data_IF_038481270371
#
_entry.id   IF_038481270371
#
_cell.length_a   1.000
_cell.length_b   1.000
_cell.length_c   1.000
_cell.angle_alpha   90.00
_cell.angle_beta   90.00
_cell.angle_gamma   90.00
#
_symmetry.space_group_name_H-M   'P 1'
#
loop_
_entity.id
_entity.type
_entity.pdbx_description
1 polymer ?
#
# COMPACT_ATOMS: atom_id res chain seq x y z
N UNK A 1 67.54 7.30 -4.93
CA UNK A 1 66.50 7.52 -5.50
C UNK A 1 66.34 9.00 -5.94
N UNK A 2 67.33 9.35 -7.21
CA UNK A 2 66.93 11.19 -7.57
C UNK A 2 66.20 10.47 -9.05
N UNK A 3 64.85 11.18 -8.74
CA UNK A 3 63.94 11.69 -9.86
C UNK A 3 64.23 13.31 -10.35
N UNK A 4 64.71 13.05 -11.61
CA UNK A 4 64.80 14.21 -12.43
C UNK A 4 63.40 14.33 -13.58
N UNK A 5 62.79 15.65 -13.69
CA UNK A 5 61.82 15.98 -14.21
C UNK A 5 62.07 16.68 -15.61
N UNK A 6 61.94 16.67 -16.41
CA UNK A 6 61.87 17.37 -17.33
C UNK A 6 60.45 18.11 -18.50
N UNK A 7 60.66 18.86 -18.39
CA UNK A 7 59.29 19.72 -19.04
C UNK A 7 58.81 19.48 -20.77
N UNK A 8 57.47 19.15 -20.80
CA UNK A 8 57.33 18.50 -22.24
C UNK A 8 57.25 19.91 -23.34
N UNK A 9 57.86 19.21 -24.42
CA UNK A 9 57.58 20.35 -25.82
C UNK A 9 56.16 20.58 -26.33
N UNK A 10 56.18 21.72 -26.78
CA UNK A 10 54.82 22.10 -27.51
C UNK A 10 54.36 21.66 -28.73
N UNK A 11 53.09 20.89 -28.41
CA UNK A 11 52.36 20.37 -29.94
C UNK A 11 51.84 21.65 -30.49
N UNK A 12 51.88 21.92 -31.97
CA UNK A 12 51.51 23.24 -32.79
C UNK A 12 49.94 23.05 -33.20
N UNK A 13 49.40 24.40 -32.75
CA UNK A 13 48.12 24.43 -33.37
C UNK A 13 48.20 24.50 -35.09
N UNK A 14 46.70 23.90 -35.37
CA UNK A 14 46.39 24.22 -36.87
C UNK A 14 44.73 24.69 -36.70
N UNK A 15 44.19 25.49 -37.50
CA UNK A 15 43.50 26.34 -37.57
C UNK A 15 42.15 25.75 -37.69
N UNK A 16 40.91 26.09 -37.28
CA UNK A 16 39.95 26.68 -37.95
C UNK A 16 39.01 25.25 -38.22
N UNK A 17 37.44 25.28 -37.89
CA UNK A 17 36.02 25.83 -38.89
C UNK A 17 35.60 26.17 -37.25
N UNK A 18 34.55 27.19 -37.59
CA UNK A 18 33.50 27.65 -36.82
C UNK A 18 32.31 26.93 -37.27
N UNK A 19 30.92 27.21 -36.08
CA UNK A 19 29.87 26.83 -36.25
C UNK A 19 28.95 25.92 -35.52
N UNK A 20 28.78 26.38 -34.51
CA UNK A 20 27.77 26.03 -33.46
C UNK A 20 27.00 26.16 -31.96
N UNK A 21 26.47 26.07 -31.10
CA UNK A 21 26.57 26.44 -29.88
C UNK A 21 25.98 24.97 -29.43
N UNK A 22 26.45 24.20 -27.91
CA UNK A 22 25.74 23.86 -27.42
C UNK A 22 26.24 22.09 -27.49
N UNK A 23 27.47 21.79 -26.57
CA UNK A 23 27.89 20.61 -25.72
C UNK A 23 28.94 21.02 -25.18
N UNK A 24 28.79 20.19 -23.99
CA UNK A 24 29.21 20.04 -22.66
C UNK A 24 30.52 19.88 -22.46
N UNK A 25 31.47 20.60 -21.91
CA UNK A 25 32.52 20.46 -21.34
C UNK A 25 32.43 18.76 -21.16
N UNK A 26 33.63 18.29 -22.08
CA UNK A 26 34.36 17.03 -20.68
C UNK A 26 35.97 17.38 -20.69
N UNK A 27 36.11 17.32 -19.49
CA UNK A 27 37.25 17.12 -18.43
C UNK A 27 38.49 16.23 -19.30
N UNK A 28 39.76 16.88 -19.45
CA UNK A 28 40.82 16.80 -20.24
C UNK A 28 41.13 15.48 -18.66
N UNK A 29 41.62 14.23 -19.40
CA UNK A 29 42.67 13.91 -18.86
C UNK A 29 44.16 13.38 -19.33
N UNK A 30 44.82 14.32 -18.46
CA UNK A 30 46.26 14.10 -18.81
C UNK A 30 46.89 12.38 -18.53
N UNK A 31 47.29 12.52 -20.08
CA UNK A 31 47.94 11.04 -19.75
C UNK A 31 49.53 11.06 -19.02
N UNK A 32 50.11 10.99 -18.03
CA UNK A 32 51.17 10.63 -17.44
C UNK A 32 51.54 9.28 -17.93
N UNK A 33 52.62 9.16 -18.46
CA UNK A 33 53.41 7.86 -19.20
C UNK A 33 55.21 8.06 -18.55
N UNK A 34 54.90 7.24 -17.65
CA UNK A 34 56.55 7.26 -16.83
C UNK A 34 57.27 6.44 -17.69
N UNK A 35 58.05 6.69 -17.99
CA UNK A 35 59.66 5.54 -18.46
C UNK A 35 60.64 5.28 -17.99
N UNK A 36 60.25 3.75 -17.17
CA UNK A 36 60.70 2.95 -16.34
C UNK A 36 61.82 2.46 -17.31
N UNK A 37 62.99 2.88 -17.37
CA UNK A 37 63.91 2.38 -17.70
C UNK A 37 64.43 0.77 -16.73
N UNK A 38 65.30 -0.14 -17.66
CA UNK A 38 64.90 -1.51 -16.72
C UNK A 38 66.84 -1.76 -16.17
N UNK A 39 67.01 -1.97 -15.32
CA UNK A 39 67.83 -2.05 -14.18
C UNK A 39 68.45 -3.50 -14.19
N UNK A 40 68.80 -3.95 -14.65
CA UNK A 40 69.24 -5.60 -14.56
C UNK A 40 69.72 -6.56 -13.25
N UNK A 41 69.06 -6.12 -12.37
CA UNK A 41 69.33 -6.82 -11.05
C UNK A 41 67.48 -7.79 -10.98
N UNK A 42 68.20 -9.21 -11.34
CA UNK A 42 66.91 -9.95 -11.47
C UNK A 42 65.91 -10.66 -9.87
N UNK A 43 66.19 -9.67 -9.14
CA UNK A 43 65.60 -9.19 -7.52
C UNK A 43 64.33 -8.27 -7.17
N UNK A 44 64.55 -7.28 -8.45
CA UNK A 44 63.51 -6.43 -7.98
C UNK A 44 62.07 -6.38 -8.36
N UNK A 45 61.98 -6.93 -9.05
CA UNK A 45 61.26 -7.11 -10.06
C UNK A 45 59.31 -8.16 -9.55
N UNK A 46 60.49 -8.90 -8.71
CA UNK A 46 59.90 -9.80 -8.18
C UNK A 46 59.14 -9.07 -6.79
N UNK A 47 59.59 -8.50 -6.38
CA UNK A 47 59.12 -7.87 -4.86
C UNK A 47 57.81 -6.88 -5.21
N UNK A 48 58.50 -6.30 -6.42
CA UNK A 48 57.34 -4.99 -7.17
C UNK A 48 55.94 -5.94 -7.30
N UNK A 49 56.75 -6.74 -8.17
CA UNK A 49 54.95 -7.98 -8.43
C UNK A 49 54.45 -8.34 -7.65
N UNK A 50 55.12 -9.08 -6.31
CA UNK A 50 54.35 -9.64 -4.94
C UNK A 50 53.63 -8.28 -4.32
N UNK A 51 54.05 -7.24 -4.42
CA UNK A 51 53.89 -6.29 -3.86
C UNK A 51 52.39 -5.58 -4.77
N UNK A 52 52.34 -5.77 -5.77
CA UNK A 52 50.95 -5.52 -6.70
C UNK A 52 49.93 -6.31 -6.55
N UNK A 53 50.44 -7.35 -6.20
CA UNK A 53 49.33 -8.53 -5.98
C UNK A 53 48.86 -8.42 -4.94
N UNK A 54 49.49 -8.26 -3.46
CA UNK A 54 49.30 -8.42 -2.52
C UNK A 54 48.58 -6.92 -2.28
N UNK A 55 48.33 -5.66 -2.70
CA UNK A 55 47.74 -4.61 -2.48
C UNK A 55 46.09 -4.74 -3.90
N UNK A 56 46.26 -5.65 -4.50
CA UNK A 56 45.06 -6.08 -5.67
C UNK A 56 44.06 -6.84 -4.62
N UNK A 57 45.05 -8.01 -3.92
CA UNK A 57 43.97 -8.72 -3.27
C UNK A 57 43.32 -8.22 -1.80
N UNK A 58 44.14 -7.10 -1.10
CA UNK A 58 43.36 -6.49 -0.09
C UNK A 58 42.38 -5.75 -0.66
N UNK A 59 42.55 -5.05 -1.67
CA UNK A 59 41.46 -4.30 -2.26
C UNK A 59 40.14 -5.57 -2.74
N UNK A 60 40.53 -6.69 -2.78
CA UNK A 60 39.43 -7.55 -3.43
C UNK A 60 38.82 -8.26 -2.15
N UNK A 61 39.13 -7.88 -0.91
CA UNK A 61 38.96 -8.27 0.05
C UNK A 61 37.88 -7.70 0.55
N UNK A 62 37.53 -6.75 0.21
CA UNK A 62 35.99 -6.17 1.17
C UNK A 62 35.08 -6.72 0.96
N UNK A 63 34.89 -7.65 1.56
CA UNK A 63 33.86 -8.20 1.99
C UNK A 63 32.99 -6.91 2.38
N UNK A 64 31.99 -6.52 1.18
CA UNK A 64 30.86 -5.60 1.85
C UNK A 64 29.91 -6.65 2.60
N UNK A 65 29.82 -6.83 3.67
CA UNK A 65 29.06 -7.67 4.59
C UNK A 65 27.58 -6.60 3.78
N UNK A 66 26.93 -6.82 2.73
CA UNK A 66 25.68 -6.87 2.56
C UNK A 66 24.79 -6.52 4.06
N UNK A 67 25.14 -5.53 4.43
CA UNK A 67 24.26 -5.11 5.65
C UNK A 67 22.47 -6.05 5.98
N UNK A 68 22.72 -6.81 6.85
CA UNK A 68 21.35 -7.97 6.73
C UNK A 68 19.85 -6.85 7.18
N UNK A 69 19.06 -6.78 5.74
CA UNK A 69 17.82 -6.29 6.33
C UNK A 69 16.78 -6.85 6.53
N UNK A 70 16.32 -6.45 7.77
CA UNK A 70 16.44 -5.10 8.35
C UNK A 70 17.42 -4.58 9.58
N UNK A 71 18.29 -3.53 9.75
CA UNK A 71 19.18 -2.79 10.41
C UNK A 71 18.62 -2.07 11.42
N UNK A 72 17.36 -1.57 11.22
CA UNK A 72 16.73 -0.41 11.86
C UNK A 72 15.41 -0.76 11.88
N UNK A 73 14.09 -0.25 12.86
CA UNK A 73 12.78 -0.14 12.59
C UNK A 73 12.42 0.01 11.21
N UNK A 74 11.06 -0.25 11.09
CA UNK A 74 10.32 -0.47 9.58
C UNK A 74 8.57 -0.01 10.09
N UNK A 75 8.46 1.13 9.15
CA UNK A 75 7.30 1.66 9.30
C UNK A 75 6.23 1.36 8.45
N UNK A 76 5.55 1.17 8.60
CA UNK A 76 3.88 0.76 7.96
C UNK A 76 2.85 2.03 8.19
N UNK A 77 3.11 2.63 7.26
CA UNK A 77 1.94 3.48 7.17
C UNK A 77 0.71 2.95 6.62
N UNK A 78 -0.17 3.47 7.04
CA UNK A 78 -1.56 2.99 7.44
C UNK A 78 -2.55 4.53 6.59
N UNK A 79 -3.23 4.54 5.71
CA UNK A 79 -3.65 5.56 5.02
C UNK A 79 -5.09 5.86 5.70
N UNK A 80 -5.37 5.58 7.00
CA UNK A 80 -6.83 5.86 7.59
C UNK A 80 -6.50 5.50 9.00
N UNK A 81 -7.58 5.91 10.00
CA UNK A 81 -7.40 6.26 11.22
C UNK A 81 -6.88 5.10 12.12
N UNK A 82 -6.65 5.46 12.93
CA UNK A 82 -6.59 3.66 14.05
C UNK A 82 -8.39 3.22 14.28
N UNK A 83 -8.28 2.25 14.51
CA UNK A 83 -9.49 1.71 14.61
C UNK A 83 -9.98 0.93 13.44
N UNK A 84 -9.64 1.25 12.48
CA UNK A 84 -10.19 1.23 10.95
C UNK A 84 -9.20 -0.75 10.77
N UNK A 85 -10.30 -1.17 9.69
CA UNK A 85 -9.95 -2.38 9.05
C UNK A 85 -8.11 -2.63 8.90
N UNK A 86 -7.80 -1.83 8.29
CA UNK A 86 -6.43 -1.65 7.68
C UNK A 86 -5.63 -1.54 8.99
N UNK A 87 -5.88 -1.06 9.61
CA UNK A 87 -4.98 -0.79 11.26
C UNK A 87 -5.14 -1.32 11.65
N UNK A 88 -5.78 -2.18 12.49
CA UNK A 88 -6.20 -3.36 13.05
C UNK A 88 -5.78 -4.60 12.41
N UNK A 89 -5.65 -5.27 11.12
CA UNK A 89 -5.27 -5.90 10.29
C UNK A 89 -3.83 -6.35 10.38
N UNK A 90 -2.82 -4.76 10.27
CA UNK A 90 -2.12 -4.78 10.09
C UNK A 90 -0.89 -4.67 11.04
N UNK A 91 -1.67 -4.20 12.41
CA UNK A 91 -1.54 -4.33 13.69
C UNK A 91 -1.23 -5.59 14.53
N UNK A 92 -1.72 -6.85 14.31
CA UNK A 92 -1.62 -8.17 14.10
C UNK A 92 -0.65 -8.60 13.57
N UNK A 93 -0.36 -8.53 12.52
CA UNK A 93 1.46 -8.39 11.28
C UNK A 93 2.19 -7.97 11.92
N UNK A 94 2.03 -6.53 12.10
CA UNK A 94 3.39 -6.30 12.42
C UNK A 94 4.03 -6.50 14.07
N UNK A 95 2.98 -7.04 15.22
CA UNK A 95 3.69 -7.63 15.97
C UNK A 95 4.50 -8.50 15.94
N UNK A 96 4.03 -9.48 15.27
CA UNK A 96 4.96 -10.95 14.70
C UNK A 96 5.65 -10.55 14.26
N UNK A 97 5.87 -10.00 13.23
CA UNK A 97 6.92 -9.15 12.22
C UNK A 97 8.25 -8.64 13.13
N UNK A 98 7.85 -7.95 13.87
CA UNK A 98 8.88 -7.25 15.05
C UNK A 98 9.64 -8.69 15.66
N UNK A 99 8.90 -9.70 16.39
CA UNK A 99 9.83 -10.42 16.74
C UNK A 99 10.59 -11.67 15.86
N UNK A 100 9.76 -11.59 14.31
CA UNK A 100 10.45 -12.55 13.00
C UNK A 100 11.66 -11.71 12.51
N UNK A 101 11.72 -10.36 12.54
CA UNK A 101 12.72 -9.33 11.73
C UNK A 101 13.74 -9.07 12.90
N UNK A 102 13.62 -8.46 13.94
CA UNK A 102 14.13 -8.74 15.22
C UNK A 102 14.46 -6.95 14.96
N UNK A 103 13.69 -6.53 14.26
CA UNK A 103 13.93 -5.05 14.44
C UNK A 103 12.12 -4.71 14.35
N UNK A 104 11.87 -3.27 15.35
CA UNK A 104 10.59 -2.96 16.02
C UNK A 104 9.52 -2.64 14.37
N UNK A 105 8.89 -2.96 14.24
CA UNK A 105 8.13 -2.27 13.29
C UNK A 105 6.61 -1.61 14.01
N UNK A 106 6.82 -0.41 13.36
CA UNK A 106 5.77 0.82 13.77
C UNK A 106 4.79 0.63 12.44
N UNK A 107 3.30 1.03 13.56
CA UNK A 107 2.26 1.25 12.65
C UNK A 107 1.83 3.18 12.65
N UNK A 108 1.73 3.51 11.24
CA UNK A 108 1.83 5.16 11.63
C UNK A 108 0.88 5.21 10.49
N UNK A 109 -0.33 5.91 11.33
CA UNK A 109 -1.49 6.27 10.69
C UNK A 109 -1.59 7.92 10.17
N UNK A 110 -1.76 7.60 8.86
CA UNK A 110 -1.87 9.01 7.89
C UNK A 110 -2.70 8.73 7.18
N UNK A 111 -4.26 9.57 7.58
CA UNK A 111 -5.81 9.20 7.40
C UNK A 111 -5.55 11.13 6.62
N UNK A 112 -6.76 10.42 5.55
CA UNK A 112 -7.00 12.26 4.65
C UNK A 112 -6.94 11.86 3.34
N UNK A 113 -7.71 12.88 2.19
CA UNK A 113 -8.20 12.32 0.97
C UNK A 113 -8.85 10.90 0.82
N UNK A 114 -9.50 9.94 1.00
CA UNK A 114 -9.77 8.68 0.42
C UNK A 114 -8.33 7.71 0.99
N UNK A 115 -7.76 8.31 1.74
CA UNK A 115 -6.03 7.29 2.05
C UNK A 115 -4.91 7.66 1.15
N UNK A 116 -5.41 8.75 -0.19
CA UNK A 116 -4.60 9.40 -0.96
C UNK A 116 -2.84 9.94 -0.26
N UNK A 117 -3.35 10.74 1.14
CA UNK A 117 -2.05 11.44 1.86
C UNK A 117 -0.93 10.22 2.48
N UNK A 118 -1.91 9.71 2.69
CA UNK A 118 -0.90 8.69 2.76
C UNK A 118 0.17 7.80 2.08
N UNK A 119 -0.65 7.35 1.45
CA UNK A 119 -0.20 6.43 0.05
C UNK A 119 0.71 7.13 -0.60
N UNK A 120 0.38 8.68 -0.78
CA UNK A 120 1.32 9.30 -1.66
C UNK A 120 2.36 9.81 -0.71
N UNK A 121 2.70 9.58 0.37
CA UNK A 121 3.93 9.83 1.14
C UNK A 121 5.00 8.92 1.18
N UNK A 122 4.24 7.23 1.35
CA UNK A 122 4.91 6.46 0.88
C UNK A 122 5.46 6.05 -0.58
N UNK A 123 4.45 6.83 -2.00
CA UNK A 123 4.81 6.50 -2.85
C UNK A 123 6.30 7.41 -3.29
N UNK A 124 6.59 8.38 -2.47
CA UNK A 124 7.69 9.46 -2.66
C UNK A 124 8.79 8.93 -1.82
N UNK A 125 8.57 8.47 -0.65
CA UNK A 125 8.89 7.79 -0.14
C UNK A 125 10.95 6.96 -0.32
N UNK A 126 12.27 6.56 0.40
CA UNK A 126 13.34 6.24 -0.31
C UNK A 126 12.87 4.80 -0.38
N UNK A 127 13.09 3.91 -1.57
CA UNK A 127 12.94 2.34 -1.68
C UNK A 127 13.73 1.86 -1.56
N UNK A 128 14.06 1.86 0.17
CA UNK A 128 14.81 1.15 0.77
C UNK A 128 14.04 0.00 1.69
N UNK A 129 12.97 -0.25 1.45
CA UNK A 129 11.90 -1.20 2.41
C UNK A 129 11.58 -0.56 3.75
N UNK A 130 12.10 0.34 4.60
CA UNK A 130 11.43 0.85 5.62
C UNK A 130 10.83 1.44 5.76
N UNK A 131 9.93 2.20 5.01
CA UNK A 131 8.45 2.57 4.51
C UNK A 131 7.95 1.95 3.75
N UNK A 132 6.75 1.16 4.18
CA UNK A 132 5.94 0.75 3.48
C UNK A 132 4.09 1.08 3.67
N UNK A 133 3.54 0.96 3.27
CA UNK A 133 2.11 1.01 2.69
C UNK A 133 1.19 -0.48 3.05
N UNK A 134 0.18 -0.34 4.12
CA UNK A 134 -1.16 -0.63 3.34
C UNK A 134 -2.11 -0.31 2.61
N UNK A 135 -1.84 -0.68 1.15
CA UNK A 135 -2.30 -0.59 0.53
C UNK A 135 -4.06 -1.42 0.42
N UNK A 136 -5.08 -0.56 0.08
CA UNK A 136 -6.52 -0.85 -0.14
C UNK A 136 -6.97 -0.42 -1.30
N UNK A 137 -8.55 -1.41 -1.70
CA UNK A 137 -8.65 -0.67 -2.56
C UNK A 137 -9.39 0.33 -2.77
N UNK A 138 -9.57 1.28 -2.06
CA UNK A 138 -9.35 2.79 -1.95
C UNK A 138 -8.58 3.29 -2.62
N UNK A 139 -7.28 3.37 -1.95
CA UNK A 139 -5.97 3.80 -2.50
C UNK A 139 -5.57 3.13 -3.62
N UNK A 140 -5.70 2.03 -3.94
CA UNK A 140 -5.15 1.09 -5.56
C UNK A 140 -6.13 0.70 -6.28
N UNK A 141 -7.33 0.77 -6.25
CA UNK A 141 -8.71 0.51 -7.19
C UNK A 141 -9.32 1.82 -7.69
N UNK A 142 -10.29 2.14 -6.53
CA UNK A 142 -11.06 3.13 -6.77
C UNK A 142 -10.72 4.54 -6.92
N UNK A 143 -9.50 4.85 -6.19
CA UNK A 143 -9.53 6.53 -6.65
C UNK A 143 -8.94 7.04 -8.07
N UNK A 144 -8.44 5.88 -8.28
CA UNK A 144 -8.11 6.02 -9.91
C UNK A 144 -9.11 6.68 -11.22
N UNK A 145 -10.23 5.65 -10.95
CA UNK A 145 -11.48 6.08 -11.60
C UNK A 145 -11.98 7.69 -10.91
N UNK A 146 -12.21 7.81 -9.59
CA UNK A 146 -12.84 8.83 -8.93
C UNK A 146 -12.33 9.63 -9.25
N UNK A 147 -11.10 10.05 -9.08
CA UNK A 147 -10.40 11.63 -8.79
C UNK A 147 -9.85 11.80 -10.18
N UNK A 148 -10.14 12.89 -10.30
CA UNK A 148 -9.70 13.68 -11.30
C UNK A 148 -8.11 13.89 -11.92
N UNK A 149 -7.73 14.15 -10.89
CA UNK A 149 -5.75 14.09 -10.53
C UNK A 149 -5.57 13.46 -9.28
N UNK A 150 -4.80 12.50 -8.94
CA UNK A 150 -4.28 11.73 -8.36
C UNK A 150 -2.58 11.94 -8.02
N UNK A 151 -2.04 12.50 -6.90
CA UNK A 151 -0.37 12.54 -7.05
C UNK A 151 0.35 11.75 -7.02
N UNK A 152 -0.39 10.22 -6.91
CA UNK A 152 0.70 9.50 -7.29
C UNK A 152 0.18 8.05 -8.50
N UNK A 153 0.42 7.29 -9.21
CA UNK A 153 0.52 6.35 -9.53
C UNK A 153 0.24 5.32 -8.74
N UNK A 154 -1.34 4.63 -8.54
CA UNK A 154 -1.14 3.51 -7.91
C UNK A 154 -0.30 2.14 -8.36
N UNK A 155 -0.17 2.08 -9.50
CA UNK A 155 0.60 0.99 -10.06
C UNK A 155 2.20 0.91 -9.68
N UNK A 156 2.49 2.11 -10.87
CA UNK A 156 3.82 2.30 -10.88
C UNK A 156 4.50 2.98 -10.02
N UNK A 157 4.03 3.47 -9.14
CA UNK A 157 4.96 4.15 -8.00
C UNK A 157 4.92 3.66 -6.61
N UNK A 158 4.61 2.27 -6.63
CA UNK A 158 4.48 1.05 -5.76
C UNK A 158 5.52 -0.02 -6.05
N UNK A 159 5.80 -1.08 -5.31
CA UNK A 159 6.37 -2.57 -5.69
C UNK A 159 5.67 -3.42 -4.54
N UNK A 160 4.60 -4.21 -4.93
CA UNK A 160 3.77 -4.91 -4.47
C UNK A 160 4.63 -6.39 -3.52
N UNK A 161 4.51 -6.28 -2.22
CA UNK A 161 5.19 -7.36 -1.31
C UNK A 161 3.91 -8.79 -1.36
N UNK A 162 2.47 -8.44 -0.51
CA UNK A 162 1.77 -9.60 -0.55
C UNK A 162 0.82 -8.87 -0.13
N UNK A 163 -0.55 -9.64 -0.53
CA UNK A 163 -2.12 -9.72 -0.36
C UNK A 163 -2.25 -10.08 1.02
N UNK A 164 -2.75 -8.72 2.18
CA UNK A 164 -2.44 -9.41 3.48
C UNK A 164 -4.24 -10.62 3.12
N UNK A 165 -5.05 -9.80 3.31
CA UNK A 165 -6.57 -10.72 3.06
C UNK A 165 -7.81 -9.64 2.28
N UNK A 166 -8.48 -10.71 2.58
CA UNK A 166 -9.65 -9.89 1.83
C UNK A 166 -11.28 -10.02 2.69
N UNK A 167 -11.96 -9.37 2.72
CA UNK A 167 -13.20 -8.96 3.33
C UNK A 167 -14.29 -8.23 2.46
N UNK A 168 -15.63 -8.82 3.19
CA UNK A 168 -16.70 -8.14 2.76
C UNK A 168 -16.90 -6.64 3.64
N UNK A 169 -17.55 -5.61 3.45
CA UNK A 169 -18.34 -4.76 3.88
C UNK A 169 -19.66 -5.25 4.82
N UNK A 170 -20.22 -4.81 5.61
CA UNK A 170 -21.00 -4.78 6.13
C UNK A 170 -22.31 -3.72 6.31
N UNK A 171 -23.51 -3.92 5.98
CA UNK A 171 -24.66 -3.23 6.11
C UNK A 171 -24.81 -2.85 8.11
N UNK A 172 -24.62 -2.06 8.34
CA UNK A 172 -24.53 -1.89 9.95
C UNK A 172 -25.59 -0.53 9.65
N UNK A 173 -26.60 -0.76 11.07
CA UNK A 173 -27.23 0.30 10.87
C UNK A 173 -27.81 0.89 12.82
N UNK A 174 -27.90 1.80 13.23
CA UNK A 174 -27.99 2.65 14.65
C UNK A 174 -29.22 1.48 14.97
N UNK A 175 -29.42 0.95 16.10
CA UNK A 175 -29.83 -0.27 16.32
C UNK A 175 -31.23 0.47 17.04
N UNK A 176 -31.22 2.03 17.56
CA UNK A 176 -32.14 2.53 17.60
C UNK A 176 -33.42 2.40 16.57
N UNK A 177 -32.98 2.48 15.41
CA UNK A 177 -33.74 2.76 14.23
C UNK A 177 -34.43 1.68 13.76
N UNK A 178 -35.92 1.93 13.50
CA UNK A 178 -36.63 0.40 13.24
C UNK A 178 -36.14 -0.26 12.01
N UNK A 179 -35.10 -0.27 11.51
CA UNK A 179 -33.71 -0.87 10.55
C UNK A 179 -34.36 -2.32 10.94
N UNK A 180 -34.55 -3.44 10.61
CA UNK A 180 -34.25 -4.86 10.72
C UNK A 180 -33.61 -5.62 9.74
N UNK A 181 -34.27 -5.13 8.66
CA UNK A 181 -33.77 -5.54 6.92
C UNK A 181 -33.30 -4.49 6.20
N UNK A 182 -32.72 -5.01 4.77
CA UNK A 182 -32.58 -4.26 3.89
C UNK A 182 -33.76 -3.58 3.33
N UNK A 183 -34.88 -4.31 3.21
CA UNK A 183 -36.31 -4.23 2.49
C UNK A 183 -36.49 -2.86 3.87
N UNK A 184 -36.55 -2.73 5.14
CA UNK A 184 -36.91 -1.67 6.01
C UNK A 184 -36.30 -0.39 5.61
N UNK A 185 -34.75 -0.45 5.21
CA UNK A 185 -34.15 0.89 5.09
C UNK A 185 -34.31 0.86 3.48
N UNK A 186 -35.02 0.70 2.84
CA UNK A 186 -35.56 1.13 1.36
C UNK A 186 -36.43 1.22 1.59
N UNK A 187 -37.26 1.28 2.30
CA UNK A 187 -39.25 1.57 2.70
C UNK A 187 -38.97 2.54 3.63
N UNK A 188 -38.14 2.79 4.37
CA UNK A 188 -37.98 3.97 5.16
C UNK A 188 -37.15 5.75 4.66
N UNK A 189 -36.09 4.75 3.83
CA UNK A 189 -35.35 6.00 2.49
C UNK A 189 -36.71 6.23 1.66
N UNK A 190 -37.48 5.69 0.82
CA UNK A 190 -38.16 6.07 0.03
C UNK A 190 -39.46 6.74 0.85
N UNK A 191 -39.70 6.85 2.02
CA UNK A 191 -41.04 7.45 3.17
C UNK A 191 -40.12 8.85 3.21
N UNK A 192 -38.61 8.97 2.81
CA UNK A 192 -38.35 9.89 3.61
C UNK A 192 -37.24 10.77 2.90
N UNK A 193 -36.82 10.96 1.47
CA UNK A 193 -35.81 11.23 0.49
C UNK A 193 -34.97 12.15 1.08
N UNK A 194 -33.54 11.96 1.43
CA UNK A 194 -32.68 12.71 1.66
C UNK A 194 -32.79 12.48 3.46
N UNK A 195 -33.45 12.27 4.22
CA UNK A 195 -33.67 12.27 5.89
C UNK A 195 -32.71 11.00 6.02
N UNK A 196 -32.52 9.85 5.32
CA UNK A 196 -31.26 9.18 5.86
C UNK A 196 -30.18 9.44 5.88
N UNK A 197 -29.11 9.20 7.03
CA UNK A 197 -27.66 9.68 6.47
C UNK A 197 -27.07 8.42 6.60
N UNK A 198 -25.71 8.41 5.50
CA UNK A 198 -25.06 6.84 5.38
C UNK A 198 -23.66 7.83 5.67
N UNK A 199 -23.11 7.51 6.96
CA UNK A 199 -21.18 7.53 6.91
C UNK A 199 -20.72 6.89 5.88
N UNK A 200 -19.31 7.95 5.68
CA UNK A 200 -18.22 6.82 4.78
C UNK A 200 -17.12 6.99 5.59
N UNK A 201 -16.13 6.51 5.23
CA UNK A 201 -14.18 6.88 5.78
C UNK A 201 -14.13 7.81 4.62
N UNK A 202 -14.80 8.29 4.32
CA UNK A 202 -14.33 9.80 2.85
C UNK A 202 -14.63 9.24 1.57
N UNK A 203 -14.73 10.37 1.07
CA UNK A 203 -14.83 10.29 -0.38
C UNK A 203 -13.95 9.34 -0.78
N UNK A 204 -14.17 8.56 -2.03
CA UNK A 204 -13.54 7.27 -2.52
C UNK A 204 -12.70 5.65 -1.91
N UNK A 205 -13.69 6.27 -0.94
CA UNK A 205 -13.55 5.06 0.16
C UNK A 205 -15.09 3.67 -0.53
N UNK A 206 -14.69 2.15 0.24
CA UNK A 206 -16.11 1.65 -0.21
C UNK A 206 -16.88 1.49 -0.01
N UNK A 207 -17.22 2.40 1.90
CA UNK A 207 -18.05 2.71 2.16
C UNK A 207 -18.96 3.46 1.64
N UNK A 208 -18.48 5.02 0.74
CA UNK A 208 -18.98 6.38 0.13
C UNK A 208 -19.54 5.29 -1.58
N UNK A 209 -18.84 4.23 -2.10
CA UNK A 209 -19.36 4.09 -3.41
C UNK A 209 -20.30 2.78 -3.26
N UNK A 210 -20.32 2.29 -1.99
CA UNK A 210 -21.34 1.84 -1.00
C UNK A 210 -22.74 1.82 -1.33
N UNK A 211 -22.44 3.08 -0.41
CA UNK A 211 -23.87 3.53 -0.19
C UNK A 211 -24.24 4.31 -1.63
N UNK A 212 -23.21 4.96 -2.48
CA UNK A 212 -24.16 5.93 -3.86
C UNK A 212 -25.11 4.44 -4.66
N UNK A 213 -23.77 3.49 -4.68
CA UNK A 213 -24.73 2.12 -5.44
C UNK A 213 -25.82 2.10 -5.17
N UNK A 214 -25.62 1.82 -4.02
CA UNK A 214 -27.28 1.21 -3.33
C UNK A 214 -28.16 2.57 -3.40
N UNK A 215 -28.16 3.40 -3.13
CA UNK A 215 -28.74 5.02 -3.96
C UNK A 215 -29.43 4.67 -5.59
N UNK A 216 -27.93 4.53 -6.67
CA UNK A 216 -28.88 3.99 -7.45
C UNK A 216 -29.33 2.61 -7.98
N UNK A 217 -29.10 1.61 -7.06
CA UNK A 217 -29.60 0.36 -7.26
C UNK A 217 -31.16 0.50 -6.70
N UNK A 218 -31.44 1.02 -5.67
CA UNK A 218 -32.85 0.88 -4.99
C UNK A 218 -33.60 2.44 -5.52
N UNK A 219 -32.93 3.01 -6.25
CA UNK A 219 -33.72 4.31 -6.17
C UNK A 219 -34.33 5.16 -4.85
N UNK A 220 -33.48 5.52 -4.06
CA UNK A 220 -33.94 5.92 -2.84
C UNK A 220 -32.60 7.17 -2.99
N UNK A 221 -33.09 8.19 -2.12
CA UNK A 221 -32.06 9.24 -1.31
C UNK A 221 -31.43 9.33 -0.23
N UNK A 222 -30.71 9.09 0.17
CA UNK A 222 -30.19 9.52 1.40
C UNK A 222 -28.77 10.48 1.18
N UNK A 223 -28.35 10.77 2.47
CA UNK A 223 -27.51 12.15 2.89
C UNK A 223 -25.99 11.38 3.56
N UNK A 224 -25.11 11.91 1.98
CA UNK A 224 -23.72 11.01 2.59
C UNK A 224 -23.02 12.58 3.42
N UNK A 225 -22.32 11.21 4.48
CA UNK A 225 -21.62 12.22 5.71
C UNK A 225 -20.04 11.76 5.93
N UNK A 226 -19.71 12.96 5.30
CA UNK A 226 -17.47 11.73 5.06
C UNK A 226 -17.20 12.37 6.39
N UNK A 227 -16.29 10.53 6.77
CA UNK A 227 -15.20 10.52 8.08
C UNK A 227 -14.27 10.69 7.33
N UNK A 228 -12.68 10.60 8.37
CA UNK A 228 -12.07 10.62 8.03
C UNK A 228 -11.22 9.10 7.95
N UNK A 229 -12.50 8.29 8.57
CA UNK A 229 -12.39 6.91 8.22
C UNK A 229 -13.01 5.94 9.09
N UNK A 230 -13.18 4.68 9.17
CA UNK A 230 -14.46 4.21 10.38
C UNK A 230 -14.35 4.26 11.82
N UNK A 231 -12.53 4.35 11.84
CA UNK A 231 -12.78 4.50 13.08
C UNK A 231 -13.20 6.18 13.66
N UNK A 232 -13.59 6.84 13.13
CA UNK A 232 -13.62 8.41 13.06
C UNK A 232 -15.84 8.52 12.98
N UNK A 233 -16.00 7.66 12.13
CA UNK A 233 -17.86 7.20 11.73
C UNK A 233 -18.32 6.42 12.55
N UNK A 234 -17.57 5.41 12.91
CA UNK A 234 -18.22 4.56 14.14
C UNK A 234 -18.77 5.15 15.27
N UNK A 235 -18.11 5.63 16.00
CA UNK A 235 -18.64 6.63 17.26
C UNK A 235 -20.10 7.02 17.14
N UNK A 236 -20.02 8.20 15.97
CA UNK A 236 -21.26 8.69 15.36
C UNK A 236 -22.32 8.19 15.08
N UNK A 237 -21.87 7.01 14.46
CA UNK A 237 -23.04 6.02 13.63
C UNK A 237 -23.58 4.75 15.60
N UNK A 238 -23.12 4.93 16.62
CA UNK A 238 -23.32 4.84 17.72
C UNK A 238 -24.01 5.09 18.46
N UNK A 239 -23.75 6.38 18.47
CA UNK A 239 -24.43 7.56 19.14
C UNK A 239 -25.69 7.84 18.38
N UNK A 240 -26.18 7.47 17.41
CA UNK A 240 -26.79 7.87 16.73
C UNK A 240 -27.09 9.40 15.53
N UNK A 241 -26.05 10.19 15.45
CA UNK A 241 -25.56 11.33 14.49
C UNK A 241 -25.52 11.14 13.19
N UNK A 242 -25.65 9.43 12.78
CA UNK A 242 -25.77 9.28 11.47
C UNK A 242 -26.53 7.89 11.41
N UNK A 243 -26.96 7.32 10.24
CA UNK A 243 -28.18 6.32 10.18
C UNK A 243 -27.77 4.65 10.15
N UNK A 244 -26.81 4.59 9.24
CA UNK A 244 -26.27 3.45 8.84
C UNK A 244 -25.03 4.03 7.93
N UNK A 245 -24.38 2.78 7.92
CA UNK A 245 -22.68 2.34 6.86
C UNK A 245 -23.03 1.06 6.28
N UNK A 246 -22.02 1.49 5.21
CA UNK A 246 -21.84 0.12 4.47
C UNK A 246 -20.11 0.16 4.99
N UNK A 247 -20.23 -0.57 6.35
CA UNK A 247 -18.64 -0.30 7.14
C UNK A 247 -17.46 -1.87 6.56
N UNK A 248 -16.43 -1.59 6.29
CA UNK A 248 -15.30 -3.11 6.63
C UNK A 248 -15.93 -3.89 7.90
N UNK A 249 -15.98 -5.67 7.79
CA UNK A 249 -16.67 -5.88 8.46
C UNK A 249 -15.78 -6.37 9.75
N UNK A 250 -14.48 -6.32 9.35
CA UNK A 250 -13.19 -6.24 10.51
C UNK A 250 -13.16 -4.90 11.80
N UNK A 251 -13.83 -3.90 11.24
CA UNK A 251 -14.18 -2.53 11.79
C UNK A 251 -15.51 -2.45 12.86
N UNK A 252 -16.40 -3.10 12.32
CA UNK A 252 -17.69 -3.02 12.64
C UNK A 252 -18.09 -4.62 13.40
N UNK A 253 -16.93 -5.75 13.53
CA UNK A 253 -17.19 -6.55 14.21
C UNK A 253 -17.38 -6.69 15.60
N UNK A 254 -16.28 -5.53 15.88
CA UNK A 254 -16.52 -5.69 17.92
C UNK A 254 -18.05 -5.03 17.86
N UNK A 255 -18.65 -4.15 17.48
CA UNK A 255 -20.10 -3.52 17.68
C UNK A 255 -21.04 -4.23 17.70
N UNK A 256 -21.26 -5.06 16.36
CA UNK A 256 -22.47 -5.90 16.11
C UNK A 256 -21.95 -7.35 16.93
N UNK A 257 -20.93 -7.63 17.46
CA UNK A 257 -21.01 -8.52 18.77
C UNK A 257 -21.38 -8.14 20.14
N UNK A 258 -21.01 -6.76 20.37
CA UNK A 258 -21.80 -6.62 21.56
C UNK A 258 -23.09 -5.48 21.29
N UNK A 259 -23.79 -5.62 20.22
CA UNK A 259 -25.28 -5.31 20.32
C UNK A 259 -25.54 -3.55 19.99
N UNK A 260 -24.33 -2.91 20.03
CA UNK A 260 -23.85 -1.42 19.64
C UNK A 260 -24.34 -1.22 18.36
N UNK A 261 -24.41 -2.04 17.14
CA UNK A 261 -24.63 -1.74 16.46
C UNK A 261 -25.57 -2.91 15.49
N UNK A 262 -26.52 -2.70 14.75
CA UNK A 262 -26.83 -4.11 13.99
C UNK A 262 -26.84 -3.97 12.94
N UNK A 263 -25.53 -5.29 12.10
CA UNK A 263 -25.96 -5.52 10.94
C UNK A 263 -27.14 -6.10 10.10
N UNK A 264 -27.71 -5.39 8.98
CA UNK A 264 -28.74 -6.23 8.32
C UNK A 264 -28.16 -7.10 6.92
N UNK A 265 -27.46 -6.84 6.49
CA UNK A 265 -26.90 -7.39 5.15
C UNK A 265 -25.27 -7.55 4.78
N UNK A 266 -24.31 -8.73 4.51
CA UNK A 266 -23.49 -8.56 3.82
C UNK A 266 -23.03 -7.84 2.77
N UNK A 267 -21.95 -7.57 2.07
CA UNK A 267 -22.01 -7.09 0.34
C UNK A 267 -21.08 -7.93 -0.06
N UNK A 268 -20.54 -9.05 0.28
CA UNK A 268 -19.72 -10.32 -0.97
C UNK A 268 -20.78 -10.91 -1.62
N UNK A 269 -19.76 -12.00 -2.61
CA UNK A 269 -20.92 -12.38 -3.50
C UNK A 269 -21.97 -13.93 -2.88
N UNK A 270 -20.99 -14.23 -1.72
CA UNK A 270 -21.42 -15.03 -0.55
C UNK A 270 -21.92 -14.84 0.97
N UNK A 271 -23.02 -14.88 1.59
CA UNK A 271 -23.08 -15.28 2.74
C UNK A 271 -21.59 -15.17 3.91
N UNK A 272 -20.97 -13.96 4.54
CA UNK A 272 -20.05 -14.33 5.23
C UNK A 272 -20.03 -15.42 6.30
N UNK A 273 -19.13 -16.35 6.52
CA UNK A 273 -18.88 -17.29 7.41
C UNK A 273 -19.02 -16.92 8.98
N UNK A 274 -18.47 -15.89 9.23
CA UNK A 274 -18.58 -15.09 10.64
C UNK A 274 -20.15 -14.82 11.10
N UNK A 275 -21.09 -14.90 9.90
CA UNK A 275 -22.42 -13.99 10.22
C UNK A 275 -23.40 -14.87 8.94
N UNK A 276 -23.38 -15.95 9.47
CA UNK A 276 -24.11 -17.16 8.34
C UNK A 276 -25.54 -16.46 8.18
N UNK A 277 -26.20 -16.42 9.50
CA UNK A 277 -27.55 -15.73 9.04
C UNK A 277 -28.22 -14.73 8.38
N UNK A 278 -27.14 -13.81 8.34
CA UNK A 278 -27.08 -12.24 7.59
C UNK A 278 -26.80 -12.80 6.09
N UNK A 279 -28.13 -12.29 5.37
CA UNK A 279 -27.94 -12.32 3.71
C UNK A 279 -27.00 -11.56 3.21
N UNK A 280 -26.66 -12.00 1.79
CA UNK A 280 -25.78 -10.82 1.22
C UNK A 280 -26.83 -9.69 0.73
N UNK A 281 -26.72 -8.44 0.20
CA UNK A 281 -27.08 -7.48 0.20
C UNK A 281 -28.18 -7.44 -1.01
N UNK A 282 -27.32 -8.21 -1.82
CA UNK A 282 -28.26 -9.10 -3.11
C UNK A 282 -29.10 -10.16 -2.93
N UNK A 283 -29.12 -11.01 -2.33
CA UNK A 283 -30.29 -11.91 -1.24
C UNK A 283 -31.37 -10.95 -0.83
N UNK A 284 -30.97 -10.11 -0.19
CA UNK A 284 -32.08 -9.37 0.59
C UNK A 284 -32.88 -8.45 -0.28
N UNK A 285 -32.82 -8.57 -1.73
CA UNK A 285 -33.60 -8.17 -2.82
C UNK A 285 -33.15 -6.50 -3.78
N UNK A 286 -31.86 -6.51 -3.53
CA UNK A 286 -30.60 -5.67 -4.12
C UNK A 286 -29.69 -6.43 -5.50
N UNK A 287 -30.40 -7.29 -6.22
CA UNK A 287 -29.36 -7.75 -7.35
C UNK A 287 -28.66 -7.02 -7.90
N UNK A 288 -27.15 -7.03 -8.11
CA UNK A 288 -26.18 -6.67 -9.10
C UNK A 288 -25.56 -5.71 -7.90
N UNK A 289 -25.85 -5.81 -6.15
CA UNK A 289 -24.89 -5.28 -5.64
C UNK A 289 -23.78 -6.24 -4.87
N UNK A 290 -22.68 -5.91 -4.99
CA UNK A 290 -21.42 -6.60 -4.41
C UNK A 290 -20.28 -5.95 -4.61
N UNK A 291 -19.88 -6.38 -3.25
CA UNK A 291 -18.36 -5.47 -2.83
C UNK A 291 -17.48 -5.92 -1.95
N UNK A 292 -16.28 -6.43 -2.47
CA UNK A 292 -15.40 -7.27 -1.50
C UNK A 292 -13.74 -5.71 -1.09
N UNK A 293 -13.37 -5.91 -0.32
CA UNK A 293 -12.48 -4.87 -0.04
C UNK A 293 -11.49 -5.64 -0.15
N UNK A 294 -9.99 -5.24 -0.15
CA UNK A 294 -8.76 -6.21 0.18
C UNK A 294 -7.42 -5.27 0.53
N UNK A 295 -6.79 -5.66 1.37
CA UNK A 295 -5.79 -4.98 1.75
C UNK A 295 -4.37 -5.88 1.69
N UNK A 296 -3.31 -4.76 1.34
CA UNK A 296 -1.95 -5.35 0.63
C UNK A 296 -0.79 -5.05 1.08
N UNK A 297 0.21 -5.20 1.63
CA UNK A 297 1.52 -4.38 1.75
C UNK A 297 2.00 -3.96 0.52
N UNK A 298 2.59 -3.03 0.16
CA UNK A 298 3.50 -2.65 -0.51
C UNK A 298 4.39 -1.60 -0.45
N UNK A 299 5.67 -1.40 -0.74
CA UNK A 299 6.69 -0.86 -0.77
C UNK A 299 6.52 0.43 -1.76
N UNK A 300 7.72 1.32 -1.59
CA UNK A 300 8.12 2.65 -3.06
C UNK A 300 8.11 1.62 -4.44
N UNK A 301 8.03 2.30 -5.38
CA UNK A 301 8.61 1.73 -6.45
C UNK A 301 10.11 1.34 -6.33
N UNK A 302 10.80 0.19 -7.16
CA UNK A 302 12.08 0.19 -6.95
C UNK A 302 12.96 -0.56 -5.73
N UNK A 303 12.38 -0.53 -4.80
CA UNK A 303 12.75 -1.09 -3.73
C UNK A 303 13.31 -2.95 -4.13
N UNK A 304 14.62 -3.27 -3.76
CA UNK A 304 15.57 -3.50 -4.06
C UNK A 304 14.57 -5.52 -3.94
N UNK A 305 14.87 -5.88 -5.03
CA UNK A 305 13.97 -7.41 -4.82
C UNK A 305 13.81 -8.66 -4.12
N UNK A 306 15.03 -8.03 -3.39
CA UNK A 306 15.65 -9.24 -2.30
C UNK A 306 14.66 -8.61 -0.89
N UNK A 307 14.47 -7.56 -0.44
CA UNK A 307 14.06 -6.66 -0.22
C UNK A 307 12.51 -7.23 0.50
N UNK A 308 11.86 -7.25 -0.64
CA UNK A 308 10.63 -7.12 -1.19
C UNK A 308 10.14 -9.06 -1.38
N UNK A 309 11.11 -9.90 -1.47
CA UNK A 309 11.12 -10.93 -1.19
C UNK A 309 11.03 -11.85 0.41
N UNK A 310 12.12 -10.79 0.86
CA UNK A 310 12.28 -10.87 2.77
C UNK A 310 11.01 -11.11 3.18
N UNK A 311 10.36 -9.99 3.08
CA UNK A 311 8.99 -9.14 3.60
C UNK A 311 8.00 -9.88 3.01
N UNK A 312 7.48 -10.48 1.81
CA UNK A 312 6.79 -11.28 1.69
C UNK A 312 7.01 -12.27 2.07
N UNK A 313 8.42 -13.18 2.59
CA UNK A 313 8.38 -14.78 3.22
C UNK A 313 8.18 -14.39 4.44
N UNK A 314 8.36 -13.49 4.98
CA UNK A 314 8.03 -13.53 6.77
C UNK A 314 6.35 -13.17 6.99
N UNK A 315 5.94 -12.60 6.23
CA UNK A 315 4.83 -12.46 5.98
C UNK A 315 3.56 -13.64 5.85
N UNK A 316 4.14 -13.73 5.16
CA UNK A 316 3.72 -15.25 3.95
C UNK A 316 3.37 -16.43 5.95
N UNK A 317 4.45 -16.34 6.35
CA UNK A 317 4.42 -17.29 7.35
C UNK A 317 3.44 -16.80 8.27
N UNK A 318 3.70 -15.96 8.82
CA UNK A 318 2.77 -14.88 9.75
C UNK A 318 1.48 -15.13 9.39
N UNK A 319 1.23 -15.01 8.17
CA UNK A 319 -0.77 -15.01 7.72
C UNK A 319 -1.09 -16.64 7.80
N UNK A 320 -0.06 -17.22 7.77
CA UNK A 320 -0.34 -19.26 7.67
C UNK A 320 0.01 -19.39 9.14
N UNK A 321 0.14 -18.61 9.86
CA UNK A 321 0.21 -19.51 11.77
C UNK A 321 -1.34 -19.64 12.10
N UNK A 322 -1.67 -20.66 12.60
CA UNK A 322 -3.25 -20.89 13.18
C UNK A 322 -3.94 -19.62 14.16
N UNK A 323 -3.06 -19.41 14.88
CA UNK A 323 -3.49 -18.15 15.70
C UNK A 323 -4.25 -16.82 14.99
N UNK A 324 -3.03 -16.45 14.15
CA UNK A 324 -2.91 -15.53 12.73
C UNK A 324 -4.06 -15.65 12.29
N UNK A 325 -4.56 -16.62 11.75
CA UNK A 325 -5.72 -17.17 10.82
C UNK A 325 -7.25 -17.21 11.37
N UNK A 326 -7.04 -17.46 12.57
CA UNK A 326 -7.94 -17.81 13.14
C UNK A 326 -8.54 -16.42 13.92
N UNK A 327 -7.71 -15.31 14.03
CA UNK A 327 -7.98 -13.92 14.74
C UNK A 327 -8.65 -13.37 13.39
N UNK A 328 -8.30 -13.63 12.01
CA UNK A 328 -8.45 -13.11 11.12
C UNK A 328 -9.76 -12.95 10.72
N UNK A 329 -9.81 -14.40 10.37
CA UNK A 329 -11.20 -15.08 10.53
C UNK A 329 -12.48 -14.84 11.36
N UNK A 330 -11.89 -14.30 12.67
CA UNK A 330 -13.29 -13.94 13.53
C UNK A 330 -13.33 -12.61 13.45
N UNK A 331 -12.96 -11.95 13.12
CA UNK A 331 -13.05 -10.33 12.90
C UNK A 331 -13.79 -10.75 11.16
N UNK A 332 -14.09 -11.28 10.45
CA UNK A 332 -14.38 -11.40 8.99
C UNK A 332 -13.45 -11.33 7.82
N UNK A 333 -12.41 -11.49 8.07
CA UNK A 333 -11.18 -10.98 7.31
C UNK A 333 -10.86 -12.53 6.74
N UNK A 334 -10.49 -12.57 5.42
CA UNK A 334 -9.75 -13.87 4.64
C UNK A 334 -8.10 -13.82 4.85
N UNK A 335 -7.54 -14.74 5.44
CA UNK A 335 -6.07 -13.99 4.84
C UNK A 335 -5.43 -14.97 3.49
N UNK A 336 -5.03 -13.90 2.81
CA UNK A 336 -4.91 -14.65 1.60
C UNK A 336 -3.39 -14.09 0.95
N UNK A 337 -2.49 -14.89 1.55
CA UNK A 337 -0.88 -15.07 1.03
C UNK A 337 -0.49 -15.17 -0.19
N UNK A 338 0.03 -14.56 -0.96
CA UNK A 338 0.68 -14.99 -1.87
C UNK A 338 1.80 -13.98 -2.33
N UNK A 339 2.47 -14.39 -3.61
CA UNK A 339 3.51 -14.03 -4.16
C UNK A 339 3.22 -12.40 -4.29
N UNK A 340 4.58 -11.39 -4.91
CA UNK A 340 4.62 -10.15 -4.88
C UNK A 340 3.69 -9.68 -5.69
N UNK A 341 4.38 -10.97 -7.31
CA UNK A 341 3.36 -11.04 -8.53
C UNK A 341 2.01 -11.14 -8.87
N UNK A 342 1.58 -12.12 -8.17
CA UNK A 342 0.03 -12.39 -7.75
C UNK A 342 -0.65 -11.14 -7.25
N UNK A 343 -0.39 -10.22 -5.90
CA UNK A 343 -0.72 -8.55 -5.75
C UNK A 343 -0.56 -7.87 -6.77
N UNK A 344 0.47 -8.18 -7.42
CA UNK A 344 0.11 -7.20 -8.60
C UNK A 344 -0.60 -7.08 -10.03
N UNK A 345 -0.71 -8.69 -10.27
CA UNK A 345 -1.80 -8.71 -11.30
C UNK A 345 -3.18 -8.72 -10.63
N UNK A 346 -3.26 -9.04 -9.12
CA UNK A 346 -4.91 -8.71 -8.53
C UNK A 346 -5.00 -7.32 -8.35
N UNK A 347 -4.49 -6.40 -8.02
CA UNK A 347 -4.50 -5.15 -7.96
C UNK A 347 -5.24 -4.15 -9.62
N UNK A 348 -4.38 -4.85 -10.88
CA UNK A 348 -4.69 -4.74 -12.20
C UNK A 348 -6.37 -5.30 -12.33
N UNK A 349 -6.18 -6.27 -12.23
CA UNK A 349 -7.67 -6.87 -11.90
C UNK A 349 -9.05 -6.38 -11.25
N UNK A 350 -8.70 -5.76 -10.19
CA UNK A 350 -9.06 -5.24 -8.90
C UNK A 350 -9.62 -3.83 -9.45
N UNK A 351 -8.63 -3.14 -9.84
CA UNK A 351 -8.84 -1.59 -10.57
C UNK A 351 -9.91 -1.84 -11.44
N UNK A 352 -9.68 -2.83 -12.52
CA UNK A 352 -10.66 -2.81 -13.85
C UNK A 352 -12.15 -3.44 -13.09
N UNK A 353 -12.24 -4.23 -12.33
CA UNK A 353 -13.37 -4.82 -11.73
C UNK A 353 -14.35 -3.39 -11.12
N UNK A 354 -13.12 -2.68 -10.53
CA UNK A 354 -14.27 -1.90 -9.56
C UNK A 354 -14.45 -0.49 -10.78
N UNK A 355 -13.57 -0.19 -11.95
CA UNK A 355 -14.11 1.11 -12.52
C UNK A 355 -15.49 1.35 -12.89
N UNK A 356 -16.33 0.31 -13.68
CA UNK A 356 -17.33 0.24 -13.96
C UNK A 356 -18.59 0.83 -12.49
N UNK A 357 -18.08 0.08 -11.59
CA UNK A 357 -18.89 0.01 -10.23
C UNK A 357 -18.58 1.69 -9.75
N UNK A 358 -17.51 2.07 -9.87
CA UNK A 358 -17.23 3.45 -9.38
C UNK A 358 -18.03 4.47 -10.24
N UNK A 359 -18.21 3.92 -11.52
CA UNK A 359 -18.83 5.36 -12.67
C UNK A 359 -20.57 5.01 -12.34
N UNK A 360 -20.82 3.53 -12.31
CA UNK A 360 -22.55 2.89 -12.17
C UNK A 360 -22.92 3.95 -10.84
N UNK A 361 -22.02 3.89 -9.79
CA UNK A 361 -22.61 4.88 -8.50
C UNK A 361 -22.86 6.12 -8.32
N UNK A 362 -22.33 6.49 -9.95
CA UNK A 362 -22.26 8.22 -9.99
C UNK A 362 -22.13 9.37 -8.82
N UNK A 363 -20.73 7.79 -8.09
CA UNK A 363 -19.82 9.24 -6.74
C UNK A 363 -19.28 9.97 -7.71
N UNK A 364 -19.49 11.29 -7.02
CA UNK A 364 -18.61 12.12 -7.06
C UNK A 364 -17.67 12.52 -5.81
N UNK A 365 -16.53 13.58 -6.18
CA UNK A 365 -15.49 14.57 -5.58
C UNK A 365 -16.05 15.56 -5.47
N UNK A 366 -16.36 16.66 -4.73
CA UNK A 366 -16.03 18.06 -5.02
C UNK A 366 -15.37 18.98 -4.01
#
# INVERSE_FOLDING_TARGET
MIVTISPPRHCERSEAISLLPGFIETEKRDCFVAKIAPRNDGLGITWIALLFVAVFWSIASRNTHAETYPTKSIKIVVPFPAAGAPDILVRVIASKLTNALKQQVIVDNRPGAGGNIGADLVAKSVPDGYTLVMGTVATHSINQTLYKKLPFDPIKDFAPIILVATAPNVLVVNPKLPIKTVKDLIALAKSKPGEISFASGGNGTSHHIGGSLFQKLTAVQMTHVPYKGSGAALPDLIGGQVDMMFDNLPSSMPHIKSGALRAIATTGAARSAVLPNLPTVAEAGVPGFEMTVWYGLLAPAKTPQAIIDRLNLEITKILRMPDIKARFIAQGAEPTPGTPQQLGAFIKEKTAQWAPIVKASGATID
#
